data_IF_650365498770
#
_entry.id   IF_650365498770
#
_cell.length_a   1.000
_cell.length_b   1.000
_cell.length_c   1.000
_cell.angle_alpha   90.00
_cell.angle_beta   90.00
_cell.angle_gamma   90.00
#
_symmetry.space_group_name_H-M   'P 1'
#
loop_
_entity.id
_entity.type
_entity.pdbx_description
1 polymer ?
#
# COMPACT_ATOMS: atom_id res chain seq x y z
N UNK A 1 -16.21 12.25 4.76
CA UNK A 1 -15.74 10.93 5.13
C UNK A 1 -14.64 9.90 5.16
N UNK A 2 -13.91 10.24 3.77
CA UNK A 2 -12.88 8.89 4.16
C UNK A 2 -11.71 10.12 4.75
N UNK A 3 -11.39 11.28 4.09
CA UNK A 3 -10.01 12.00 4.70
C UNK A 3 -10.33 12.20 6.13
N UNK A 4 -11.92 12.65 6.35
CA UNK A 4 -11.81 12.43 8.28
C UNK A 4 -11.57 11.01 8.98
N UNK A 5 -11.80 9.70 8.04
CA UNK A 5 -11.76 8.95 9.03
C UNK A 5 -10.08 8.48 9.10
N UNK A 6 -9.30 9.59 7.88
CA UNK A 6 -8.02 8.69 8.25
C UNK A 6 -7.23 9.81 8.46
N UNK A 7 -7.30 10.99 9.26
CA UNK A 7 -7.67 11.66 10.35
C UNK A 7 -7.63 11.37 11.51
N UNK A 8 -8.82 11.23 11.66
CA UNK A 8 -9.43 10.05 12.65
C UNK A 8 -8.16 8.85 13.04
N UNK A 9 -7.57 8.52 12.49
CA UNK A 9 -6.69 7.34 13.26
C UNK A 9 -5.15 8.10 12.75
N UNK A 10 -4.92 9.23 12.98
CA UNK A 10 -3.77 10.39 13.46
C UNK A 10 -2.89 10.12 11.88
N UNK A 11 -3.41 9.67 10.87
CA UNK A 11 -2.73 9.92 9.74
C UNK A 11 -3.12 10.94 8.69
N UNK A 12 -2.27 11.33 7.60
CA UNK A 12 -2.56 12.31 6.74
C UNK A 12 -3.03 12.08 5.44
N UNK A 13 -3.88 12.43 4.58
CA UNK A 13 -4.74 11.80 3.71
C UNK A 13 -4.05 12.55 2.52
N UNK A 14 -3.21 12.25 1.55
CA UNK A 14 -2.29 12.68 0.15
C UNK A 14 -3.05 11.78 -0.38
N UNK A 15 -4.14 12.43 -1.15
CA UNK A 15 -4.78 11.44 -2.34
C UNK A 15 -4.98 12.34 -3.21
N UNK A 16 -4.65 12.17 -4.46
CA UNK A 16 -5.13 13.34 -5.80
C UNK A 16 -6.79 13.24 -5.86
N UNK A 17 -7.10 14.54 -6.18
CA UNK A 17 -8.43 14.66 -6.86
C UNK A 17 -8.80 13.83 -8.00
N UNK A 18 -10.08 13.37 -7.48
CA UNK A 18 -10.77 13.17 -9.20
C UNK A 18 -11.17 14.61 -9.95
N UNK A 19 -11.03 14.58 -11.39
CA UNK A 19 -10.54 15.77 -12.01
C UNK A 19 -12.44 16.64 -11.90
N UNK A 20 -12.87 15.44 -12.02
CA UNK A 20 -14.76 15.95 -11.72
C UNK A 20 -15.12 16.50 -10.32
N UNK A 21 -14.09 16.30 -9.57
CA UNK A 21 -14.59 16.52 -8.21
C UNK A 21 -14.88 18.24 -7.90
N UNK A 22 -15.83 18.39 -7.32
CA UNK A 22 -15.95 20.19 -6.95
C UNK A 22 -15.02 20.80 -6.27
N UNK A 23 -15.02 19.86 -5.04
CA UNK A 23 -13.91 20.24 -3.98
C UNK A 23 -12.56 20.09 -4.05
N UNK A 24 -11.55 20.84 -4.67
CA UNK A 24 -10.22 20.11 -4.51
C UNK A 24 -9.67 20.49 -3.30
N UNK A 25 -8.63 19.49 -2.85
CA UNK A 25 -7.89 19.35 -1.77
C UNK A 25 -6.41 19.69 -2.17
N UNK A 26 -5.66 20.69 -1.44
CA UNK A 26 -4.17 20.27 -1.63
C UNK A 26 -3.20 19.13 -1.38
N UNK A 27 -2.89 18.73 -2.71
CA UNK A 27 -1.91 17.38 -2.39
C UNK A 27 -0.42 18.05 -2.76
N UNK A 28 0.12 17.35 -1.55
CA UNK A 28 1.78 17.69 -1.58
C UNK A 28 2.12 16.46 -2.87
N UNK A 29 2.90 16.86 -3.63
CA UNK A 29 3.02 16.00 -4.85
C UNK A 29 4.50 14.72 -4.49
N UNK A 30 5.64 15.95 -3.47
CA UNK A 30 6.51 14.80 -3.06
C UNK A 30 6.31 13.63 -2.12
N UNK A 31 5.36 14.08 -1.46
CA UNK A 31 5.11 12.88 -0.34
C UNK A 31 3.82 11.70 -1.31
N UNK A 32 2.88 12.42 -2.41
CA UNK A 32 2.25 11.50 -2.99
C UNK A 32 2.76 10.48 -3.88
N UNK A 33 4.49 11.08 -4.31
CA UNK A 33 5.40 10.04 -5.21
C UNK A 33 6.18 9.43 -4.27
N UNK A 34 5.82 9.49 -2.63
CA UNK A 34 6.68 8.25 -2.13
C UNK A 34 6.04 6.65 -2.08
N UNK A 35 4.76 7.28 -2.69
CA UNK A 35 3.75 5.79 -2.57
C UNK A 35 4.52 5.10 -3.63
N UNK A 36 5.44 5.33 -4.75
CA UNK A 36 5.89 4.92 -6.02
C UNK A 36 6.66 3.70 -5.34
N UNK A 37 7.71 3.83 -4.01
CA UNK A 37 8.47 2.90 -3.65
C UNK A 37 7.56 1.84 -2.77
N UNK A 38 6.61 2.00 -2.27
CA UNK A 38 5.28 1.07 -1.39
C UNK A 38 5.17 0.28 -2.63
N UNK A 39 4.32 0.91 -3.61
CA UNK A 39 4.06 -0.16 -4.98
C UNK A 39 5.05 -0.69 -5.64
N UNK A 40 6.05 -0.59 -5.81
CA UNK A 40 7.07 -1.66 -6.12
C UNK A 40 7.76 -2.42 -5.43
N UNK A 41 7.70 -2.78 -3.74
CA UNK A 41 8.02 -3.15 -2.83
C UNK A 41 7.31 -3.98 -2.79
N UNK A 42 5.64 -3.91 -3.18
CA UNK A 42 4.23 -5.08 -4.05
C UNK A 42 4.70 -5.48 -4.42
N UNK A 43 4.89 -4.72 -6.12
CA UNK A 43 5.21 -5.35 -7.21
C UNK A 43 6.15 -6.87 -7.29
N UNK A 44 7.37 -6.58 -6.56
CA UNK A 44 7.93 -7.28 -6.26
C UNK A 44 7.86 -8.40 -5.95
N UNK A 45 7.15 -8.02 -4.53
CA UNK A 45 6.71 -9.24 -3.41
C UNK A 45 5.54 -10.72 -4.54
N UNK A 46 4.75 -9.41 -5.29
CA UNK A 46 4.40 -10.10 -5.69
C UNK A 46 4.57 -11.28 -6.71
N UNK A 47 6.05 -10.98 -7.35
CA UNK A 47 6.84 -12.03 -7.61
C UNK A 47 7.10 -13.43 -7.42
N UNK A 48 6.66 -13.66 -6.12
CA UNK A 48 7.08 -14.59 -5.23
C UNK A 48 5.29 -15.36 -5.72
N UNK A 49 5.18 -16.33 -6.59
CA UNK A 49 3.95 -16.93 -6.48
C UNK A 49 3.40 -17.74 -5.13
N UNK A 50 3.81 -18.00 -4.83
CA UNK A 50 3.24 -18.03 -3.35
C UNK A 50 2.64 -17.05 -2.58
N UNK A 51 3.28 -15.86 -2.76
CA UNK A 51 2.58 -14.69 -1.87
C UNK A 51 1.36 -14.43 -2.58
N UNK A 52 1.50 -14.25 -4.17
CA UNK A 52 0.49 -13.49 -5.30
C UNK A 52 -0.47 -14.75 -5.23
N UNK A 53 -0.35 -15.73 -5.23
CA UNK A 53 -1.63 -16.61 -5.38
C UNK A 53 -2.06 -17.06 -3.85
N UNK A 54 -1.23 -16.42 -2.76
CA UNK A 54 -1.75 -17.00 -1.65
C UNK A 54 -1.81 -18.42 -0.55
N UNK A 55 -1.07 -19.09 -1.73
CA UNK A 55 -0.83 -20.81 -1.05
C UNK A 55 -1.02 -20.90 -0.23
N UNK A 56 -0.75 -20.58 1.04
CA UNK A 56 -0.63 -21.31 2.47
C UNK A 56 -2.14 -20.88 2.92
N UNK A 57 -2.31 -22.29 3.26
CA UNK A 57 -3.88 -22.70 3.96
C UNK A 57 -4.00 -22.02 5.05
N UNK A 58 -2.87 -21.74 6.07
CA UNK A 58 -3.00 -20.72 7.28
C UNK A 58 -2.39 -19.86 7.47
N UNK A 59 -2.83 -18.75 7.90
CA UNK A 59 -2.72 -17.58 8.38
C UNK A 59 -1.09 -17.12 9.03
N UNK A 60 -0.87 -18.18 9.74
CA UNK A 60 0.72 -18.37 10.13
C UNK A 60 1.53 -18.61 9.27
N UNK A 61 1.29 -19.96 8.74
CA UNK A 61 2.21 -20.08 7.38
C UNK A 61 2.73 -18.87 6.21
N UNK A 62 1.37 -18.37 5.65
CA UNK A 62 1.11 -17.44 4.86
C UNK A 62 1.98 -15.97 5.42
N UNK A 63 2.14 -15.75 6.86
CA UNK A 63 2.65 -15.15 7.28
C UNK A 63 4.12 -14.90 6.66
N UNK A 64 4.43 -16.10 7.47
CA UNK A 64 6.01 -16.88 7.61
C UNK A 64 6.96 -16.74 5.57
N UNK A 65 5.61 -16.84 5.06
CA UNK A 65 6.23 -16.63 3.44
C UNK A 65 6.50 -15.33 3.28
N UNK A 66 5.69 -14.60 3.46
CA UNK A 66 5.66 -13.04 3.17
C UNK A 66 6.88 -12.84 3.88
N UNK A 67 6.81 -12.92 5.23
CA UNK A 67 7.93 -12.44 5.71
C UNK A 67 9.65 -12.91 5.25
N UNK A 68 9.52 -13.74 5.25
CA UNK A 68 10.80 -14.76 3.88
C UNK A 68 10.87 -13.85 3.13
N UNK A 69 10.11 -13.60 2.16
CA UNK A 69 9.78 -13.31 0.70
C UNK A 69 10.24 -11.75 0.88
N UNK A 70 9.98 -10.83 2.04
CA UNK A 70 10.44 -9.64 2.51
C UNK A 70 11.83 -9.27 2.76
N UNK A 71 12.33 -10.50 3.37
CA UNK A 71 13.90 -10.65 3.76
C UNK A 71 14.70 -10.67 2.45
N UNK A 72 14.03 -11.95 2.01
CA UNK A 72 14.98 -11.85 0.29
C UNK A 72 15.01 -10.88 -0.68
N UNK A 73 13.99 -9.74 -0.55
CA UNK A 73 14.06 -8.73 -1.04
C UNK A 73 14.73 -7.06 -0.71
N UNK A 74 15.12 -7.20 0.37
CA UNK A 74 15.95 -6.52 1.10
C UNK A 74 17.13 -6.20 0.55
#
# INVERSE_FOLDING_TARGET
HLRQAIAAKGALAVIPNNPSRALKYPLDKHLYAQRHLVECCFSKLKQFRRVATRFEKTARNYRAVVTLAAIVLW
#
